data_IF_219162141813
#
_entry.id   IF_219162141813
#
_cell.length_a   1.000
_cell.length_b   1.000
_cell.length_c   1.000
_cell.angle_alpha   90.00
_cell.angle_beta   90.00
_cell.angle_gamma   90.00
#
_symmetry.space_group_name_H-M   'P 1'
#
loop_
_entity.id
_entity.type
_entity.pdbx_description
1 polymer ?
#
# COMPACT_ATOMS: atom_id res chain seq x y z
N UNK A 1 -19.73 -0.14 -27.46
CA UNK A 1 -19.43 -1.60 -28.26
C UNK A 1 -20.93 -1.99 -28.88
N UNK A 2 -20.65 -1.78 -30.59
CA UNK A 2 -21.56 -2.15 -31.41
C UNK A 2 -21.11 -4.12 -31.53
N UNK A 3 -22.55 -4.39 -31.81
CA UNK A 3 -22.71 -5.85 -31.93
C UNK A 3 -21.54 -6.81 -32.50
N UNK A 4 -20.24 -6.18 -32.80
CA UNK A 4 -19.10 -7.12 -33.22
C UNK A 4 -18.27 -7.08 -32.45
N UNK A 5 -17.49 -5.97 -30.86
CA UNK A 5 -16.82 -6.28 -30.23
C UNK A 5 -17.26 -7.66 -29.14
N UNK A 6 -18.33 -8.25 -29.22
CA UNK A 6 -18.39 -9.22 -28.08
C UNK A 6 -17.36 -10.52 -27.92
N UNK A 7 -16.23 -10.49 -29.16
CA UNK A 7 -15.05 -11.60 -29.01
C UNK A 7 -13.65 -11.08 -28.89
N UNK A 8 -13.39 -10.08 -28.66
CA UNK A 8 -12.02 -9.67 -28.13
C UNK A 8 -11.62 -8.28 -27.46
N UNK A 9 -11.75 -8.54 -26.16
CA UNK A 9 -11.34 -7.86 -25.43
C UNK A 9 -9.25 -7.74 -25.15
N UNK A 10 -8.94 -6.36 -25.27
CA UNK A 10 -7.10 -6.42 -25.36
C UNK A 10 -6.98 -5.43 -23.96
N UNK A 11 -5.81 -5.50 -23.80
CA UNK A 11 -5.28 -4.52 -22.80
C UNK A 11 -5.55 -3.30 -22.89
N UNK A 12 -5.35 -2.36 -24.29
CA UNK A 12 -5.86 -1.39 -24.24
C UNK A 12 -7.55 -0.83 -24.30
N UNK A 13 -8.12 -1.61 -24.79
CA UNK A 13 -9.72 -1.73 -24.57
C UNK A 13 -10.05 -1.84 -23.35
N UNK A 14 -9.64 -3.01 -22.17
CA UNK A 14 -10.04 -2.85 -20.92
C UNK A 14 -9.44 -1.96 -20.25
N UNK A 15 -8.36 -0.89 -20.49
CA UNK A 15 -7.94 0.04 -19.82
C UNK A 15 -8.62 1.37 -20.59
N UNK A 16 -9.12 1.68 -21.83
CA UNK A 16 -10.25 2.55 -22.16
C UNK A 16 -11.29 1.95 -20.94
N UNK A 17 -12.40 1.03 -20.90
CA UNK A 17 -12.73 0.85 -20.16
C UNK A 17 -12.85 1.33 -19.05
N UNK A 18 -11.52 0.89 -18.13
CA UNK A 18 -11.61 1.99 -16.66
C UNK A 18 -11.16 2.93 -16.37
N UNK A 19 -10.49 3.56 -17.48
CA UNK A 19 -10.14 5.46 -17.18
C UNK A 19 -11.17 6.38 -16.79
N UNK A 20 -12.03 5.70 -17.51
CA UNK A 20 -13.25 6.89 -17.70
C UNK A 20 -13.94 6.45 -16.02
N UNK A 21 -13.27 5.66 -15.28
CA UNK A 21 -14.35 5.22 -14.55
C UNK A 21 -13.82 4.73 -13.24
N UNK A 22 -12.57 5.54 -12.29
CA UNK A 22 -11.75 5.30 -11.59
C UNK A 22 -12.26 4.95 -10.02
N UNK A 23 -13.57 5.33 -9.71
CA UNK A 23 -13.74 5.04 -8.17
C UNK A 23 -15.23 4.94 -8.10
N UNK A 24 -15.67 3.72 -9.54
CA UNK A 24 -17.36 3.60 -8.98
C UNK A 24 -17.42 1.99 -9.33
N UNK A 25 -17.97 1.01 -8.09
CA UNK A 25 -17.71 -0.19 -7.84
C UNK A 25 -19.04 -0.21 -8.86
N UNK A 26 -19.19 -1.15 -9.86
CA UNK A 26 -19.97 -1.41 -10.40
C UNK A 26 -21.43 -2.35 -10.00
N UNK A 27 -22.60 -2.35 -9.28
CA UNK A 27 -23.95 -3.02 -9.44
C UNK A 27 -24.33 -3.32 -10.11
N UNK A 28 -23.92 -4.63 -11.03
CA UNK A 28 -24.76 -4.97 -12.17
C UNK A 28 -26.18 -5.69 -11.98
N UNK A 29 -27.31 -4.68 -12.26
CA UNK A 29 -28.61 -5.08 -12.33
C UNK A 29 -29.41 -5.63 -13.93
N UNK A 30 -28.63 -5.41 -14.90
CA UNK A 30 -29.06 -6.31 -16.24
C UNK A 30 -29.17 -7.62 -15.61
N UNK A 31 -30.42 -8.31 -16.12
CA UNK A 31 -30.72 -9.84 -15.67
C UNK A 31 -29.65 -10.71 -16.90
N UNK A 32 -29.41 -9.86 -17.82
CA UNK A 32 -28.16 -10.76 -18.57
C UNK A 32 -26.97 -10.40 -18.14
N UNK A 33 -26.32 -9.57 -17.59
CA UNK A 33 -25.19 -9.39 -16.78
C UNK A 33 -24.83 -9.80 -16.20
N UNK A 34 -26.36 -10.46 -15.05
CA UNK A 34 -25.83 -10.92 -13.88
C UNK A 34 -26.15 -12.49 -14.37
N UNK A 35 -27.02 -12.86 -14.79
CA UNK A 35 -26.32 -14.45 -15.36
C UNK A 35 -24.97 -14.90 -16.26
N UNK A 36 -24.37 -14.05 -16.81
CA UNK A 36 -23.22 -14.27 -16.86
C UNK A 36 -21.79 -13.83 -15.93
N UNK A 37 -22.69 -12.88 -15.56
CA UNK A 37 -21.83 -13.08 -13.60
C UNK A 37 -21.42 -14.57 -12.55
N UNK A 38 -22.87 -15.09 -12.39
CA UNK A 38 -23.29 -16.05 -12.06
C UNK A 38 -22.44 -17.83 -12.65
N UNK A 39 -22.45 -17.10 -14.63
CA UNK A 39 -21.76 -18.25 -14.65
C UNK A 39 -20.26 -18.32 -14.99
N UNK A 40 -19.57 -16.86 -14.91
CA UNK A 40 -18.45 -16.69 -14.17
C UNK A 40 -17.97 -17.70 -12.83
N UNK A 41 -19.24 -17.02 -11.31
CA UNK A 41 -18.69 -18.12 -10.32
C UNK A 41 -18.54 -19.23 -10.59
N UNK A 42 -19.61 -19.87 -11.11
CA UNK A 42 -19.90 -21.37 -11.52
C UNK A 42 -18.52 -21.66 -12.18
N UNK A 43 -17.91 -21.03 -13.12
CA UNK A 43 -16.93 -21.56 -13.72
C UNK A 43 -15.30 -21.78 -12.31
N UNK A 44 -15.60 -20.58 -11.99
CA UNK A 44 -14.49 -20.28 -10.83
C UNK A 44 -14.25 -21.14 -9.72
N UNK A 45 -15.96 -21.54 -9.14
CA UNK A 45 -15.59 -21.81 -7.90
C UNK A 45 -15.76 -23.89 -8.33
N UNK A 46 -15.33 -23.90 -9.16
CA UNK A 46 -14.98 -25.78 -9.89
C UNK A 46 -13.31 -25.79 -8.88
N UNK A 47 -12.60 -24.58 -9.17
CA UNK A 47 -11.17 -24.40 -8.14
C UNK A 47 -11.74 -24.26 -6.59
N UNK A 48 -10.76 -24.29 -5.78
CA UNK A 48 -10.48 -24.49 -4.53
C UNK A 48 -10.10 -22.54 -4.19
N UNK A 49 -10.78 -22.48 -2.95
CA UNK A 49 -10.47 -20.84 -2.53
C UNK A 49 -8.87 -20.87 -2.72
N UNK A 50 -8.48 -19.58 -3.14
CA UNK A 50 -6.86 -19.14 -2.92
C UNK A 50 -6.63 -18.84 -1.42
N UNK A 51 -7.79 -18.65 -0.33
CA UNK A 51 -7.31 -17.88 0.93
C UNK A 51 -7.93 -19.10 2.09
N UNK A 52 -7.53 -19.61 3.20
CA UNK A 52 -8.15 -20.15 3.77
C UNK A 52 -9.29 -19.39 4.68
N UNK A 53 -10.22 -19.96 4.84
CA UNK A 53 -11.40 -19.48 5.44
C UNK A 53 -12.07 -18.32 4.90
N UNK A 54 -11.64 -17.70 3.63
CA UNK A 54 -12.37 -17.09 2.39
C UNK A 54 -12.83 -17.41 1.39
N UNK A 55 -13.86 -17.10 0.67
CA UNK A 55 -14.57 -17.59 -0.58
C UNK A 55 -13.96 -16.90 -1.81
N UNK A 56 -12.47 -16.86 -1.85
CA UNK A 56 -11.33 -16.21 -2.47
C UNK A 56 -11.32 -17.21 -4.12
N UNK A 57 -11.68 -16.42 -5.16
CA UNK A 57 -10.75 -17.29 -6.01
C UNK A 57 -9.45 -16.34 -7.05
N UNK A 58 -8.36 -16.70 -6.48
CA UNK A 58 -7.56 -15.49 -8.00
C UNK A 58 -7.00 -16.22 -8.98
N UNK A 59 -6.67 -15.67 -10.38
CA UNK A 59 -5.68 -16.13 -11.55
C UNK A 59 -5.70 -15.41 -11.97
N UNK A 60 -4.02 -15.60 -12.72
CA UNK A 60 -3.45 -14.80 -13.89
C UNK A 60 -4.39 -14.80 -15.07
N UNK A 61 -4.15 -13.56 -15.86
CA UNK A 61 -5.02 -13.67 -17.10
C UNK A 61 -4.16 -12.87 -17.90
N UNK A 62 -3.40 -13.46 -19.17
CA UNK A 62 -3.01 -12.53 -19.65
C UNK A 62 -3.60 -12.01 -21.22
N UNK A 63 -3.90 -10.70 -21.91
CA UNK A 63 -4.63 -10.36 -22.21
C UNK A 63 -3.80 -9.80 -23.65
N UNK A 64 -4.15 -9.62 -25.03
CA UNK A 64 -2.84 -8.99 -25.83
C UNK A 64 -3.30 -7.50 -25.81
N UNK A 65 -2.06 -6.92 -26.08
CA UNK A 65 -2.56 -5.32 -26.07
C UNK A 65 -3.00 -4.85 -26.76
N UNK A 66 -3.49 -5.48 -28.04
CA UNK A 66 -4.52 -5.00 -29.18
C UNK A 66 -3.97 -4.05 -30.37
N UNK A 67 -4.56 -3.84 -31.16
CA UNK A 67 -3.94 -2.83 -32.03
C UNK A 67 -4.44 -0.83 -31.24
N UNK A 68 -3.35 -0.47 -31.95
CA UNK A 68 -3.63 1.62 -31.12
C UNK A 68 -5.13 1.79 -31.66
N UNK A 69 -5.80 1.38 -32.59
CA UNK A 69 -7.43 1.96 -32.36
C UNK A 69 -8.22 1.23 -31.17
N UNK A 70 -7.48 0.30 -30.28
CA UNK A 70 -8.38 0.39 -28.71
C UNK A 70 -7.65 1.13 -27.94
N UNK A 71 -6.80 1.29 -28.12
CA UNK A 71 -6.09 2.68 -26.87
C UNK A 71 -6.83 3.82 -26.95
N UNK A 72 -7.07 4.35 -28.19
CA UNK A 72 -8.09 5.50 -28.47
C UNK A 72 -7.94 6.30 -29.64
N UNK A 73 -8.86 6.94 -29.94
CA UNK A 73 -8.59 8.09 -30.91
C UNK A 73 -7.97 8.81 -31.12
N UNK A 74 -6.71 9.13 -32.02
CA UNK A 74 -5.49 10.23 -32.04
C UNK A 74 -6.06 11.39 -32.11
N UNK A 75 -7.15 11.51 -32.99
CA UNK A 75 -7.87 13.35 -32.94
C UNK A 75 -8.50 13.55 -30.85
N UNK A 76 -8.60 13.18 -30.33
CA UNK A 76 -9.08 13.51 -29.07
C UNK A 76 -7.74 13.66 -28.66
N UNK A 77 -6.45 13.23 -28.64
CA UNK A 77 -5.22 13.68 -28.57
C UNK A 77 -3.91 14.51 -29.22
N UNK A 78 -4.37 14.69 -30.50
CA UNK A 78 -3.51 16.10 -30.89
C UNK A 78 -3.35 17.46 -30.49
N UNK A 79 -4.01 17.61 -29.52
CA UNK A 79 -3.69 19.14 -28.95
C UNK A 79 -2.02 18.60 -27.55
N UNK A 80 -2.02 17.29 -27.11
CA UNK A 80 -1.04 17.58 -26.58
C UNK A 80 -0.07 16.59 -26.97
N UNK A 81 -0.40 15.59 -27.92
CA UNK A 81 0.79 14.77 -28.66
C UNK A 81 0.53 15.28 -30.33
N UNK A 82 1.76 14.24 -30.82
CA UNK A 82 1.97 14.30 -32.37
C UNK A 82 1.54 13.06 -32.30
N UNK A 83 1.28 12.06 -33.30
CA UNK A 83 1.41 10.58 -33.16
C UNK A 83 2.37 9.60 -33.29
N UNK A 84 3.34 10.34 -33.53
CA UNK A 84 4.35 9.78 -32.82
C UNK A 84 4.51 9.47 -31.35
N UNK A 85 4.28 10.64 -30.71
CA UNK A 85 3.94 10.73 -29.00
C UNK A 85 3.08 9.85 -28.91
N UNK A 86 2.01 9.44 -29.25
CA UNK A 86 0.40 8.99 -29.06
C UNK A 86 0.90 7.04 -29.09
N UNK A 87 1.55 6.98 -29.87
CA UNK A 87 2.24 5.78 -30.67
C UNK A 87 2.87 5.19 -29.43
N UNK A 88 4.10 6.67 -28.78
CA UNK A 88 4.95 6.23 -27.49
C UNK A 88 4.28 5.77 -26.38
N UNK A 89 3.33 6.61 -25.73
CA UNK A 89 2.26 6.61 -24.73
C UNK A 89 1.62 5.35 -24.99
N UNK A 90 1.51 4.69 -26.05
CA UNK A 90 0.64 3.59 -26.26
C UNK A 90 1.55 2.34 -25.73
N UNK A 91 2.54 2.70 -26.19
CA UNK A 91 3.77 1.43 -26.20
C UNK A 91 4.36 1.58 -24.43
N UNK A 92 4.25 2.33 -23.95
CA UNK A 92 4.37 2.91 -22.98
C UNK A 92 3.81 2.32 -21.51
N UNK A 93 2.45 2.85 -21.91
CA UNK A 93 1.62 2.06 -21.09
C UNK A 93 1.31 0.58 -21.16
N UNK A 94 1.41 0.02 -22.65
CA UNK A 94 1.27 -1.42 -22.77
C UNK A 94 2.66 -2.06 -23.61
N UNK A 95 3.74 -2.07 -22.85
CA UNK A 95 5.09 -2.14 -23.31
C UNK A 95 4.83 -4.00 -24.18
N UNK A 96 4.86 -4.76 -23.46
CA UNK A 96 4.62 -5.83 -24.31
C UNK A 96 3.80 -6.56 -25.08
N UNK A 97 4.04 -7.76 -25.54
CA UNK A 97 2.81 -7.90 -26.83
C UNK A 97 1.65 -8.68 -26.03
N UNK A 98 1.40 -8.89 -24.75
CA UNK A 98 0.07 -9.08 -23.55
C UNK A 98 0.32 -8.65 -22.45
N UNK A 99 -0.52 -8.17 -22.02
CA UNK A 99 -0.31 -7.36 -20.48
C UNK A 99 -0.76 -8.57 -19.66
N UNK A 100 -0.20 -8.71 -18.23
CA UNK A 100 -1.06 -9.82 -17.30
C UNK A 100 -2.06 -8.94 -16.21
N UNK A 101 -2.64 -9.28 -15.60
CA UNK A 101 -4.02 -9.33 -14.91
C UNK A 101 -4.25 -9.92 -14.11
N UNK A 102 -4.07 -9.80 -12.53
CA UNK A 102 -4.73 -10.50 -11.65
C UNK A 102 -6.48 -10.34 -11.80
N UNK A 103 -7.16 -11.49 -12.19
CA UNK A 103 -8.03 -11.65 -11.69
C UNK A 103 -8.85 -12.26 -10.34
N UNK A 104 -9.88 -11.53 -9.57
CA UNK A 104 -10.30 -12.34 -8.43
C UNK A 104 -11.63 -12.33 -8.70
N UNK A 105 -11.96 -13.20 -7.92
CA UNK A 105 -13.33 -14.03 -7.24
C UNK A 105 -13.82 -13.72 -6.03
N UNK A 106 -14.58 -12.82 -4.83
CA UNK A 106 -14.66 -12.66 -3.69
C UNK A 106 -16.24 -13.29 -3.46
N UNK A 107 -16.81 -14.18 -2.78
CA UNK A 107 -17.98 -13.73 -2.04
C UNK A 107 -18.29 -13.63 -0.48
N UNK A 108 -18.28 -12.14 -0.27
CA UNK A 108 -18.03 -12.20 1.16
C UNK A 108 -19.02 -12.25 2.40
N UNK A 109 -18.77 -13.10 2.88
CA UNK A 109 -20.02 -13.37 3.80
C UNK A 109 -21.22 -12.31 4.83
N UNK A 110 -22.19 -12.81 4.18
CA UNK A 110 -23.69 -11.89 4.07
C UNK A 110 -23.02 -10.73 3.51
N UNK A 111 -22.52 -10.64 2.23
CA UNK A 111 -22.31 -9.47 1.35
C UNK A 111 -22.28 -9.53 -0.13
N UNK A 112 -21.69 -8.96 -0.45
CA UNK A 112 -22.22 -8.62 -2.15
C UNK A 112 -21.08 -9.80 -2.57
N UNK A 113 -21.04 -10.19 -4.22
CA UNK A 113 -20.21 -11.50 -4.79
C UNK A 113 -19.26 -10.17 -5.63
N UNK A 114 -18.34 -10.40 -5.45
CA UNK A 114 -17.47 -9.34 -6.56
C UNK A 114 -16.59 -10.47 -7.44
N UNK A 115 -16.41 -9.32 -8.72
CA UNK A 115 -15.85 -10.12 -9.81
C UNK A 115 -14.45 -8.76 -10.16
N UNK A 116 -13.04 -9.02 -9.85
CA UNK A 116 -12.47 -8.37 -10.13
C UNK A 116 -11.12 -8.20 -11.85
N UNK A 117 -11.34 -7.31 -12.28
CA UNK A 117 -9.85 -8.07 -13.24
C UNK A 117 -9.26 -6.91 -13.48
N UNK A 118 -7.80 -6.83 -12.49
CA UNK A 118 -6.79 -5.34 -12.31
C UNK A 118 -7.43 -4.57 -11.95
N UNK A 119 -7.89 -3.32 -12.29
CA UNK A 119 -8.42 -1.87 -11.45
C UNK A 119 -10.14 -2.38 -11.69
N UNK A 120 -10.79 -2.85 -12.48
CA UNK A 120 -12.07 -2.66 -12.84
C UNK A 120 -12.40 -4.08 -12.06
N UNK A 121 -13.48 -3.53 -10.94
CA UNK A 121 -14.42 -4.13 -10.15
C UNK A 121 -15.73 -4.34 -10.41
N UNK A 122 -16.42 -5.25 -10.35
CA UNK A 122 -17.74 -5.34 -10.42
C UNK A 122 -18.49 -6.40 -9.46
N UNK A 123 -19.63 -5.91 -9.20
CA UNK A 123 -20.50 -6.70 -7.62
C UNK A 123 -21.62 -7.05 -8.34
N UNK A 124 -22.31 -7.71 -7.52
CA UNK A 124 -23.87 -8.28 -7.62
C UNK A 124 -24.08 -8.38 -6.33
N UNK A 125 -25.10 -7.62 -6.01
CA UNK A 125 -25.87 -7.79 -4.42
C UNK A 125 -27.55 -8.12 -5.17
N UNK A 126 -28.19 -9.09 -4.07
CA UNK A 126 -29.32 -9.82 -4.14
C UNK A 126 -30.18 -8.50 -3.45
N UNK A 127 -29.87 -7.53 -2.30
CA UNK A 127 -30.92 -6.78 -2.18
C UNK A 127 -31.30 -5.20 -1.89
N UNK A 128 -29.14 -4.83 -2.04
CA UNK A 128 -29.34 -3.02 -2.01
C UNK A 128 -29.84 -2.40 -3.25
N UNK A 129 -30.79 -1.42 -3.11
CA UNK A 129 -31.54 0.00 -4.42
C UNK A 129 -30.15 0.76 -4.31
N UNK A 130 -29.22 1.38 -3.42
CA UNK A 130 -29.20 2.31 -2.74
C UNK A 130 -27.69 2.84 -4.01
N UNK A 131 -27.05 1.48 -4.66
CA UNK A 131 -26.03 1.79 -5.69
C UNK A 131 -26.46 2.78 -6.54
N UNK A 132 -25.82 3.42 -7.24
CA UNK A 132 -25.97 4.14 -8.57
C UNK A 132 -26.34 3.21 -9.82
N UNK A 133 -27.54 3.29 -10.59
CA UNK A 133 -27.39 2.46 -11.71
C UNK A 133 -26.45 2.93 -12.78
N UNK A 134 -25.44 1.94 -12.97
CA UNK A 134 -24.41 2.38 -14.37
C UNK A 134 -24.69 1.24 -15.17
N UNK A 135 -25.01 0.12 -15.19
CA UNK A 135 -25.47 -0.96 -15.82
C UNK A 135 -25.35 -1.21 -17.17
N UNK A 136 -24.83 0.07 -18.11
CA UNK A 136 -24.98 0.05 -19.35
C UNK A 136 -23.40 -0.33 -19.86
N UNK A 137 -23.37 -1.25 -20.21
CA UNK A 137 -22.77 -2.04 -21.31
C UNK A 137 -21.34 -2.82 -20.87
N UNK A 138 -21.64 -3.72 -19.97
CA UNK A 138 -20.54 -4.77 -19.87
C UNK A 138 -20.52 -5.93 -20.04
N UNK A 139 -22.22 -6.38 -20.58
CA UNK A 139 -22.23 -7.68 -21.53
C UNK A 139 -21.38 -8.37 -22.30
N UNK A 140 -20.43 -7.41 -22.88
CA UNK A 140 -19.71 -7.57 -24.21
C UNK A 140 -18.36 -8.25 -22.90
N UNK A 141 -18.04 -7.63 -22.64
CA UNK A 141 -16.78 -8.00 -20.96
C UNK A 141 -17.00 -8.95 -20.00
N UNK A 142 -18.39 -8.99 -20.27
CA UNK A 142 -19.02 -10.59 -18.98
C UNK A 142 -18.63 -11.63 -20.08
N UNK A 143 -19.37 -11.41 -21.23
CA UNK A 143 -19.24 -12.57 -21.96
C UNK A 143 -17.70 -12.94 -22.67
N UNK A 144 -16.88 -12.12 -22.87
CA UNK A 144 -15.20 -12.19 -23.11
C UNK A 144 -14.74 -12.97 -21.68
N UNK A 145 -14.79 -12.35 -20.52
CA UNK A 145 -14.18 -13.33 -19.29
C UNK A 145 -14.87 -14.75 -19.06
N UNK A 146 -16.24 -14.80 -19.45
CA UNK A 146 -16.58 -16.00 -19.46
C UNK A 146 -15.88 -16.92 -20.54
N UNK A 147 -15.63 -16.68 -21.42
CA UNK A 147 -14.82 -17.29 -22.26
C UNK A 147 -13.13 -17.56 -21.99
N UNK A 148 -12.75 -16.85 -21.47
CA UNK A 148 -11.09 -16.71 -20.80
C UNK A 148 -10.91 -17.49 -19.70
N UNK A 149 -12.36 -16.89 -18.51
CA UNK A 149 -11.74 -18.31 -17.43
C UNK A 149 -12.41 -19.80 -17.77
N UNK A 150 -13.20 -20.00 -18.78
CA UNK A 150 -13.14 -21.64 -18.95
C UNK A 150 -11.78 -22.15 -19.53
N UNK A 151 -11.34 -21.61 -20.37
CA UNK A 151 -10.17 -21.87 -20.79
C UNK A 151 -9.03 -21.52 -19.56
N UNK A 152 -8.68 -20.95 -18.63
CA UNK A 152 -7.77 -20.28 -18.26
C UNK A 152 -7.75 -21.65 -16.88
N UNK A 153 -9.29 -21.84 -16.34
CA UNK A 153 -9.54 -22.85 -15.24
C UNK A 153 -9.56 -24.21 -15.81
N UNK A 154 -9.71 -24.80 -17.26
CA UNK A 154 -9.17 -26.15 -18.24
C UNK A 154 -7.58 -25.81 -17.98
N UNK A 155 -6.98 -24.89 -17.87
CA UNK A 155 -5.71 -24.78 -18.01
C UNK A 155 -5.34 -25.23 -16.60
N UNK A 156 -5.82 -24.96 -15.81
CA UNK A 156 -5.39 -25.17 -13.98
C UNK A 156 -6.01 -26.75 -13.73
N UNK A 157 -7.15 -27.42 -14.25
CA UNK A 157 -7.31 -28.86 -14.26
C UNK A 157 -6.71 -30.07 -14.85
N UNK A 158 -6.18 -29.51 -16.03
CA UNK A 158 -5.08 -30.05 -16.55
C UNK A 158 -3.57 -30.01 -16.34
N UNK A 159 -3.16 -29.17 -15.56
CA UNK A 159 -1.95 -28.86 -14.62
C UNK A 159 -1.06 -28.06 -15.35
N UNK A 160 -1.11 -27.18 -16.36
CA UNK A 160 -0.62 -26.54 -17.32
C UNK A 160 -0.41 -25.41 -17.22
N UNK A 161 -1.71 -24.84 -16.34
CA UNK A 161 -1.20 -23.14 -15.82
C UNK A 161 0.00 -22.55 -15.40
N UNK A 162 -0.04 -23.64 -14.11
CA UNK A 162 1.35 -23.00 -13.55
C UNK A 162 2.63 -22.54 -14.08
N UNK A 163 2.87 -23.92 -15.14
CA UNK A 163 3.89 -23.77 -15.98
C UNK A 163 4.06 -22.40 -17.18
N UNK A 164 2.76 -22.36 -17.37
CA UNK A 164 2.51 -21.21 -18.24
C UNK A 164 3.02 -20.01 -17.57
N UNK A 165 1.97 -20.04 -16.44
CA UNK A 165 2.31 -18.48 -15.87
C UNK A 165 3.72 -18.28 -15.68
N UNK A 166 4.87 -18.95 -14.76
CA UNK A 166 5.51 -19.16 -14.53
C UNK A 166 6.76 -18.60 -15.64
N UNK A 167 6.32 -19.53 -16.77
CA UNK A 167 7.36 -19.28 -18.38
C UNK A 167 6.99 -18.17 -19.04
N UNK A 168 5.97 -17.93 -18.69
CA UNK A 168 5.24 -16.10 -19.73
C UNK A 168 5.41 -14.83 -18.93
N UNK A 169 4.92 -14.99 -17.45
CA UNK A 169 4.80 -14.19 -16.44
C UNK A 169 6.22 -12.73 -16.42
N UNK A 170 5.82 -11.62 -17.27
CA UNK A 170 6.90 -10.90 -17.67
C UNK A 170 7.50 -10.26 -15.82
N UNK A 171 9.11 -10.33 -16.00
CA UNK A 171 9.50 -9.38 -14.35
C UNK A 171 8.78 -8.52 -14.11
N UNK A 172 8.74 -7.49 -14.56
CA UNK A 172 7.32 -5.94 -14.40
C UNK A 172 6.20 -6.44 -13.55
N UNK A 173 6.03 -7.72 -13.66
CA UNK A 173 4.84 -8.54 -12.80
C UNK A 173 5.54 -9.27 -11.33
N UNK A 174 6.24 -9.43 -11.41
CA UNK A 174 6.34 -10.06 -10.19
C UNK A 174 7.16 -9.34 -8.85
N UNK A 175 6.67 -10.27 -8.00
CA UNK A 175 7.53 -9.40 -6.75
C UNK A 175 8.82 -9.43 -6.02
N UNK A 176 9.83 -9.01 -5.82
CA UNK A 176 11.24 -8.89 -5.42
C UNK A 176 11.73 -8.00 -4.43
N UNK A 177 12.77 -8.90 -4.09
CA UNK A 177 13.49 -7.78 -2.76
C UNK A 177 14.41 -7.74 -3.20
N UNK A 178 15.35 -6.20 -2.84
CA UNK A 178 16.85 -5.46 -3.21
C UNK A 178 17.32 -5.27 -1.68
N UNK A 179 18.88 -5.51 -1.47
CA UNK A 179 19.01 -5.02 0.18
C UNK A 179 19.61 -3.67 -0.50
N UNK A 180 19.12 -2.86 0.74
CA UNK A 180 18.63 -1.22 0.41
C UNK A 180 20.05 -0.94 -0.07
N UNK A 181 21.38 -1.44 0.90
CA UNK A 181 23.02 -0.89 0.30
C UNK A 181 23.34 -1.09 -1.02
N UNK A 182 22.47 -1.79 -1.58
CA UNK A 182 22.55 -2.74 -2.74
C UNK A 182 22.13 -1.45 -3.70
N UNK A 183 20.98 -0.94 -3.44
CA UNK A 183 20.07 0.79 -4.03
C UNK A 183 21.77 1.50 -4.34
N UNK A 184 21.74 1.87 -2.87
CA UNK A 184 23.07 2.70 -2.84
C UNK A 184 24.54 3.00 -3.92
N UNK A 185 24.69 1.43 -3.80
CA UNK A 185 25.60 1.38 -4.34
C UNK A 185 25.72 1.39 -6.32
N UNK A 186 24.29 0.95 -6.74
CA UNK A 186 23.64 1.14 -8.37
C UNK A 186 23.76 2.49 -9.06
N UNK A 187 23.45 3.45 -7.34
CA UNK A 187 23.63 4.87 -8.42
C UNK A 187 22.11 5.27 -8.56
N UNK A 188 21.30 4.31 -8.21
CA UNK A 188 19.06 4.53 -8.36
C UNK A 188 19.23 5.52 -7.38
N UNK A 189 19.41 5.66 -6.43
CA UNK A 189 19.76 6.78 -5.82
C UNK A 189 20.66 6.68 -4.60
N UNK A 190 20.93 7.93 -4.13
CA UNK A 190 22.46 8.23 -3.47
C UNK A 190 21.66 7.21 -1.63
N UNK A 191 22.91 6.66 -1.21
CA UNK A 191 22.76 7.19 0.46
C UNK A 191 21.93 8.17 0.78
N UNK A 192 22.36 9.56 0.83
CA UNK A 192 22.51 10.56 1.39
C UNK A 192 20.85 11.27 0.83
N UNK A 193 20.65 11.30 -0.11
CA UNK A 193 18.99 10.98 -0.53
C UNK A 193 18.15 10.61 0.04
N UNK A 194 18.56 9.05 0.61
CA UNK A 194 17.55 8.08 1.35
C UNK A 194 17.43 8.43 2.79
N UNK A 195 18.84 9.28 3.23
CA UNK A 195 18.69 9.08 4.73
C UNK A 195 18.58 10.46 5.13
N UNK A 196 18.01 11.88 3.74
CA UNK A 196 17.06 13.01 3.87
C UNK A 196 18.42 13.97 5.03
N UNK A 197 19.30 13.83 4.97
CA UNK A 197 19.89 14.42 6.13
C UNK A 197 20.05 14.21 7.43
N UNK A 198 20.47 13.30 7.91
CA UNK A 198 20.65 12.42 9.25
C UNK A 198 22.16 11.90 9.05
N UNK A 199 22.67 12.29 9.84
CA UNK A 199 24.08 12.26 9.70
C UNK A 199 24.49 11.13 10.49
N UNK A 200 25.84 10.58 10.05
CA UNK A 200 26.34 9.11 10.77
C UNK A 200 26.83 9.47 12.28
N UNK A 201 26.98 10.53 13.28
CA UNK A 201 26.95 10.53 14.59
C UNK A 201 25.27 10.71 14.91
N UNK A 202 24.68 11.16 14.50
CA UNK A 202 23.21 10.79 14.59
C UNK A 202 22.44 9.56 14.72
N UNK A 203 23.02 8.60 13.48
CA UNK A 203 22.62 7.30 12.84
C UNK A 203 23.62 6.31 14.27
N UNK A 204 25.10 6.67 15.09
CA UNK A 204 25.61 6.23 15.70
C UNK A 204 24.72 6.40 17.42
N UNK A 205 23.98 7.58 17.24
CA UNK A 205 23.70 8.28 18.69
C UNK A 205 21.84 7.39 18.88
N UNK A 206 21.61 7.08 17.65
CA UNK A 206 20.16 6.33 17.65
C UNK A 206 20.38 4.95 17.51
N UNK A 207 21.80 4.29 17.24
CA UNK A 207 21.86 3.13 17.33
C UNK A 207 21.88 2.53 19.30
N UNK A 208 22.59 3.96 19.52
CA UNK A 208 22.73 3.49 21.13
C UNK A 208 21.58 3.70 21.89
N UNK A 209 20.74 4.65 21.83
CA UNK A 209 19.15 4.62 21.95
C UNK A 209 18.48 3.22 22.14
N UNK A 210 18.69 2.20 20.76
CA UNK A 210 18.29 1.16 20.33
C UNK A 210 18.57 -0.01 20.91
N UNK A 211 20.28 -0.05 21.38
CA UNK A 211 20.93 -0.73 22.11
C UNK A 211 20.67 -0.42 24.03
N UNK A 212 19.93 0.13 23.83
CA UNK A 212 19.81 0.96 25.65
C UNK A 212 18.38 0.50 25.30
N UNK A 213 17.92 -0.57 24.77
CA UNK A 213 16.46 -0.58 25.14
C UNK A 213 15.26 0.10 24.78
N UNK A 214 15.45 1.35 24.13
CA UNK A 214 14.18 2.03 23.97
C UNK A 214 13.08 1.82 23.08
N UNK A 215 12.96 0.56 22.34
CA UNK A 215 11.78 -0.20 22.15
C UNK A 215 11.12 -0.76 22.90
N UNK A 216 11.42 -0.44 23.98
CA UNK A 216 10.76 -1.12 25.07
C UNK A 216 10.27 0.28 26.47
N UNK A 217 9.24 -0.10 27.09
CA UNK A 217 8.54 0.68 27.90
C UNK A 217 9.82 1.02 29.30
N UNK A 218 9.92 2.65 29.20
CA UNK A 218 11.16 2.82 29.93
C UNK A 218 11.09 2.76 31.08
N UNK A 219 11.65 2.44 32.23
CA UNK A 219 11.84 1.70 33.41
C UNK A 219 11.74 2.91 34.42
N UNK A 220 12.21 4.48 34.32
CA UNK A 220 12.41 5.88 34.57
C UNK A 220 11.10 6.13 33.97
N UNK A 221 10.23 6.86 34.54
CA UNK A 221 9.02 7.77 34.27
C UNK A 221 9.07 9.20 34.96
N UNK A 222 8.19 9.76 34.59
CA UNK A 222 7.90 10.77 35.10
C UNK A 222 6.92 11.37 35.92
N UNK A 223 7.28 11.92 36.97
CA UNK A 223 6.18 11.77 37.80
C UNK A 223 5.01 12.51 38.09
N UNK A 224 5.03 13.36 36.95
CA UNK A 224 3.71 14.89 36.48
C UNK A 224 4.10 14.88 34.83
N UNK A 225 2.78 14.74 34.54
CA UNK A 225 2.63 15.80 33.39
C UNK A 225 1.39 16.66 33.34
N UNK A 226 1.17 18.00 32.56
CA UNK A 226 0.65 18.68 32.58
C UNK A 226 0.21 18.55 30.97
N UNK A 227 -0.93 19.48 30.15
CA UNK A 227 -1.16 19.83 29.17
C UNK A 227 0.03 20.86 28.63
N UNK A 228 0.28 21.31 29.49
CA UNK A 228 1.31 22.54 29.18
C UNK A 228 2.74 21.60 29.06
N UNK A 229 3.20 21.09 29.71
CA UNK A 229 4.43 20.21 29.37
C UNK A 229 4.29 19.47 28.08
N UNK A 230 2.88 18.44 27.44
CA UNK A 230 2.72 17.97 26.38
C UNK A 230 2.87 19.04 25.47
N UNK A 231 1.95 19.96 25.52
CA UNK A 231 2.50 21.16 24.13
C UNK A 231 3.83 21.67 24.34
N UNK A 232 4.77 21.73 25.33
CA UNK A 232 5.99 22.45 24.54
C UNK A 232 6.92 21.19 24.13
N UNK A 233 6.75 19.83 24.27
CA UNK A 233 7.16 19.03 23.88
C UNK A 233 6.72 18.69 22.39
N UNK A 234 5.94 18.73 22.10
CA UNK A 234 5.03 19.29 20.78
C UNK A 234 6.11 20.49 20.10
N UNK A 235 5.90 21.40 20.68
CA UNK A 235 6.88 22.94 19.96
C UNK A 235 8.10 22.17 19.67
N UNK A 236 9.18 21.65 20.26
CA UNK A 236 10.21 20.81 20.01
C UNK A 236 9.57 20.22 18.53
N UNK A 237 8.80 19.08 18.69
CA UNK A 237 8.99 18.61 17.01
C UNK A 237 8.72 19.44 16.26
N UNK A 238 7.50 20.70 16.25
CA UNK A 238 7.15 21.36 15.48
C UNK A 238 8.75 22.12 14.81
N UNK A 239 9.52 22.50 15.41
CA UNK A 239 10.73 22.82 15.03
C UNK A 239 11.87 22.28 14.31
N UNK A 240 11.31 20.54 15.05
CA UNK A 240 12.29 19.44 14.10
C UNK A 240 11.71 19.37 12.38
N UNK A 241 10.59 19.70 12.25
CA UNK A 241 9.55 19.29 11.15
C UNK A 241 9.94 21.11 10.57
N UNK A 242 10.64 21.72 10.73
CA UNK A 242 10.87 23.33 10.02
C UNK A 242 9.64 23.98 10.25
N UNK A 243 8.66 23.94 10.67
CA UNK A 243 7.71 24.65 11.36
C UNK A 243 8.18 26.41 11.47
N UNK A 244 7.09 27.18 11.36
CA UNK A 244 7.34 28.64 11.48
C UNK A 244 6.88 28.96 13.09
N UNK A 245 7.56 29.08 13.99
CA UNK A 245 6.54 28.34 15.33
C UNK A 245 6.89 29.76 15.64
N UNK A 246 7.29 30.87 15.10
CA UNK A 246 7.82 32.13 16.00
C UNK A 246 6.59 32.56 16.44
N UNK A 247 6.28 33.69 17.66
CA UNK A 247 5.09 34.70 17.88
C UNK A 247 4.32 33.53 18.31
N UNK A 248 3.81 32.84 18.64
CA UNK A 248 3.00 31.44 19.21
C UNK A 248 3.15 30.61 20.25
N UNK A 249 2.58 30.55 21.08
CA UNK A 249 1.96 29.62 22.39
C UNK A 249 2.45 28.30 21.74
N UNK A 250 3.06 27.43 22.86
CA UNK A 250 2.57 26.18 22.16
C UNK A 250 0.99 25.51 22.03
N UNK A 251 0.03 25.98 22.72
CA UNK A 251 -1.18 25.62 22.11
C UNK A 251 -2.14 26.33 20.75
N UNK A 252 -1.25 27.34 20.66
CA UNK A 252 -1.09 27.89 19.14
C UNK A 252 -0.63 27.73 17.97
N UNK A 253 0.68 26.67 18.61
CA UNK A 253 1.05 25.75 17.26
C UNK A 253 0.80 24.70 16.79
N UNK A 254 0.03 23.94 18.32
CA UNK A 254 -0.40 22.90 18.28
C UNK A 254 -1.83 22.48 17.37
N UNK A 255 -2.85 23.60 17.55
CA UNK A 255 -3.79 24.18 16.87
C UNK A 255 -3.76 24.07 15.54
N UNK A 256 -2.35 24.49 15.25
CA UNK A 256 -1.99 25.17 13.78
C UNK A 256 -0.98 23.82 12.76
N UNK A 257 -0.54 23.16 13.26
CA UNK A 257 0.29 22.42 12.92
C UNK A 257 -0.04 20.72 13.34
N UNK A 258 -0.62 20.32 14.55
CA UNK A 258 -1.21 18.99 14.17
C UNK A 258 -2.12 18.92 13.56
N UNK A 259 -3.10 17.17 13.62
CA UNK A 259 -3.99 17.44 13.06
C UNK A 259 -5.62 18.28 12.95
N UNK A 260 -5.66 18.66 13.88
CA UNK A 260 -6.83 19.64 14.27
C UNK A 260 -8.05 19.11 15.04
N UNK A 261 -8.04 17.54 14.97
CA UNK A 261 -9.27 16.77 15.73
C UNK A 261 -8.68 16.42 17.00
N UNK A 262 -8.59 17.49 17.80
CA UNK A 262 -8.19 17.60 19.46
C UNK A 262 -8.84 17.34 19.99
N UNK A 263 -10.36 16.39 20.06
CA UNK A 263 -11.26 16.10 21.08
C UNK A 263 -11.40 16.87 21.94
N UNK A 264 -11.29 17.95 21.97
CA UNK A 264 -11.26 18.84 23.40
C UNK A 264 -10.17 18.95 24.26
N UNK A 265 -9.29 18.66 23.60
CA UNK A 265 -7.72 18.47 24.36
C UNK A 265 -7.57 19.69 24.51
N UNK A 266 -7.65 21.04 23.76
CA UNK A 266 -7.13 22.48 24.33
C UNK A 266 -8.20 23.41 25.60
N UNK A 267 -8.97 22.50 25.46
CA UNK A 267 -10.12 23.32 26.51
C UNK A 267 -9.58 22.71 27.89
N UNK A 268 -8.83 21.96 27.87
CA UNK A 268 -8.45 21.74 29.58
C UNK A 268 -7.62 22.42 30.15
N UNK A 269 -8.12 22.84 31.61
CA UNK A 269 -7.04 24.04 32.48
C UNK A 269 -5.66 23.43 32.00
N UNK A 270 -4.27 24.21 31.49
CA UNK A 270 -3.57 23.52 30.66
C UNK A 270 -2.17 23.17 31.74
N UNK A 271 -2.42 23.74 33.18
CA UNK A 271 -1.66 23.53 34.17
C UNK A 271 -2.14 22.12 35.27
N UNK A 272 -3.49 21.56 35.08
CA UNK A 272 -3.90 20.75 35.97
C UNK A 272 -3.80 19.38 35.62
N UNK A 273 -2.19 18.75 36.25
CA UNK A 273 -2.19 17.46 35.69
C UNK A 273 -3.31 16.26 35.75
N UNK A 274 -4.11 16.27 36.74
CA UNK A 274 -5.32 15.49 36.66
C UNK A 274 -6.04 15.54 35.61
N UNK A 275 -6.36 16.59 35.41
CA UNK A 275 -7.05 16.63 34.23
C UNK A 275 -6.72 15.98 32.96
N UNK A 276 -5.19 16.39 32.75
CA UNK A 276 -4.93 16.05 31.53
C UNK A 276 -4.40 14.43 31.25
N UNK A 277 -4.21 14.04 32.88
CA UNK A 277 -4.34 12.73 32.83
C UNK A 277 -5.41 11.48 32.71
N UNK A 278 -6.61 11.99 33.48
CA UNK A 278 -8.07 12.06 33.10
C UNK A 278 -8.03 11.50 31.65
N UNK A 279 -8.19 13.11 30.57
CA UNK A 279 -7.92 12.91 29.19
C UNK A 279 -7.45 11.86 28.92
N UNK A 280 -6.46 12.01 29.30
CA UNK A 280 -5.21 10.89 28.52
C UNK A 280 -5.36 9.14 28.46
N UNK A 281 -6.40 8.95 29.97
CA UNK A 281 -6.99 7.47 29.51
C UNK A 281 -7.85 7.11 29.27
N UNK A 282 -8.58 8.10 28.69
CA UNK A 282 -10.03 8.06 27.83
C UNK A 282 -9.88 7.58 26.43
N UNK A 283 -10.92 7.14 25.55
CA UNK A 283 -11.06 6.87 24.83
C UNK A 283 -11.00 7.58 23.54
N UNK A 284 -9.80 7.71 22.80
CA UNK A 284 -9.86 8.70 21.68
C UNK A 284 -9.35 7.90 20.06
N UNK A 285 -9.88 8.56 18.72
CA UNK A 285 -9.94 8.00 17.82
C UNK A 285 -7.99 8.25 17.51
N UNK A 286 -6.84 8.72 18.11
CA UNK A 286 -5.72 8.57 18.31
C UNK A 286 -4.90 9.83 17.33
N UNK A 287 -6.25 10.48 16.79
CA UNK A 287 -6.12 11.91 16.27
C UNK A 287 -5.21 13.01 16.80
N UNK A 288 -5.88 12.90 17.77
CA UNK A 288 -5.16 13.96 19.13
C UNK A 288 -4.04 13.79 19.06
N UNK A 289 -3.42 12.90 18.70
CA UNK A 289 -2.01 12.24 19.22
C UNK A 289 -0.86 12.70 17.74
N UNK A 290 -1.27 13.11 16.68
CA UNK A 290 -1.05 13.60 15.69
C UNK A 290 -0.28 14.18 15.44
N UNK A 291 1.07 14.59 16.11
CA UNK A 291 1.84 15.83 15.33
C UNK A 291 2.48 16.19 14.26
N UNK A 292 2.65 15.41 13.25
CA UNK A 292 2.66 15.28 11.92
C UNK A 292 1.44 14.98 10.91
N UNK A 293 0.46 16.13 10.89
CA UNK A 293 -0.75 15.29 9.73
C UNK A 293 -0.15 14.64 8.68
N UNK A 294 -1.27 13.85 7.97
CA UNK A 294 -0.73 12.87 7.10
C UNK A 294 -2.09 11.78 6.77
N UNK A 295 -2.08 11.49 5.56
CA UNK A 295 -3.01 10.58 4.94
C UNK A 295 -1.56 9.18 5.57
N UNK A 296 -2.93 8.41 6.22
CA UNK A 296 -2.07 7.05 6.98
C UNK A 296 -0.90 6.73 6.98
N UNK A 297 0.12 6.36 6.32
CA UNK A 297 1.59 6.20 6.71
C UNK A 297 2.44 7.59 7.09
N UNK A 298 2.04 8.45 6.43
CA UNK A 298 2.48 9.63 6.62
C UNK A 298 2.63 10.50 7.64
N UNK A 299 2.31 9.99 9.25
CA UNK A 299 1.70 10.63 9.93
C UNK A 299 2.42 10.10 10.93
N UNK A 300 2.79 11.13 11.90
CA UNK A 300 4.02 11.13 13.35
C UNK A 300 2.90 11.40 14.25
N UNK A 301 2.85 10.12 15.14
CA UNK A 301 2.43 10.44 16.84
C UNK A 301 3.05 10.55 17.68
N UNK A 302 2.91 11.27 18.71
CA UNK A 302 3.65 11.23 20.04
C UNK A 302 2.43 11.24 21.11
N UNK A 303 2.37 9.83 21.63
CA UNK A 303 1.03 9.63 22.19
C UNK A 303 2.03 9.84 23.81
N UNK A 304 0.97 10.31 24.72
CA UNK A 304 1.32 10.80 26.04
C UNK A 304 0.89 9.45 26.72
N UNK A 305 1.64 8.45 27.47
CA UNK A 305 1.23 7.24 28.41
C UNK A 305 1.08 7.23 29.47
N UNK A 306 0.69 6.62 30.47
CA UNK A 306 0.33 7.04 32.28
C UNK A 306 0.28 5.53 32.80
N UNK A 307 0.99 5.16 33.47
CA UNK A 307 0.16 4.14 34.72
C UNK A 307 0.60 4.44 36.05
N UNK A 308 0.76 3.54 36.43
CA UNK A 308 1.12 3.86 38.48
C UNK A 308 2.22 4.26 38.94
N UNK A 309 3.41 3.87 37.62
CA UNK A 309 4.71 4.15 38.12
C UNK A 309 5.21 5.90 37.21
N UNK A 310 4.32 6.79 36.51
CA UNK A 310 4.58 7.70 36.26
C UNK A 310 4.04 8.27 34.45
N UNK A 311 4.72 8.73 33.89
CA UNK A 311 4.68 8.76 32.41
C UNK A 311 5.88 8.98 31.35
N UNK A 312 5.64 8.54 30.20
CA UNK A 312 6.77 8.41 29.55
C UNK A 312 5.50 8.57 27.91
N UNK A 313 6.58 8.73 27.03
CA UNK A 313 6.05 9.20 25.74
C UNK A 313 6.34 8.24 24.58
N UNK A 314 5.38 8.28 23.72
CA UNK A 314 5.74 6.77 22.85
C UNK A 314 5.37 7.47 21.58
N UNK A 315 6.12 7.39 21.03
CA UNK A 315 6.94 7.45 19.20
C UNK A 315 6.34 7.01 18.29
N UNK A 316 5.61 7.11 17.34
CA UNK A 316 5.28 6.31 16.29
C UNK A 316 5.07 6.64 14.84
N UNK A 317 5.44 6.43 13.78
CA UNK A 317 5.78 6.92 12.74
C UNK A 317 6.87 6.92 11.64
N UNK A 318 7.82 6.09 12.24
CA UNK A 318 8.99 5.49 11.00
C UNK A 318 9.21 6.11 10.14
N UNK A 319 8.27 6.34 8.98
CA UNK A 319 8.00 6.48 7.63
C UNK A 319 8.72 7.57 7.17
N UNK A 320 8.59 8.77 8.15
CA UNK A 320 9.61 9.80 7.98
C UNK A 320 10.77 9.65 8.98
N UNK A 321 11.50 9.07 8.32
CA UNK A 321 12.92 8.70 8.85
C UNK A 321 14.06 9.82 9.67
N UNK A 322 13.88 10.70 9.26
CA UNK A 322 14.54 12.37 9.06
C UNK A 322 14.24 12.60 10.97
N UNK A 323 12.54 12.75 10.52
CA UNK A 323 12.03 13.58 11.40
C UNK A 323 11.89 12.53 12.82
N UNK A 324 11.56 11.43 12.32
CA UNK A 324 11.42 10.60 13.46
C UNK A 324 12.79 10.07 14.69
N UNK A 325 14.43 10.23 13.49
CA UNK A 325 15.32 9.83 14.10
C UNK A 325 15.49 11.09 15.14
N UNK A 326 15.49 12.21 14.54
CA UNK A 326 15.71 13.91 15.35
C UNK A 326 14.66 13.69 16.46
N UNK A 327 13.25 13.80 15.84
CA UNK A 327 12.73 13.59 17.60
C UNK A 327 13.32 12.84 18.42
N UNK A 328 13.23 11.69 18.11
CA UNK A 328 13.65 10.71 19.22
C UNK A 328 15.15 10.93 19.93
N UNK A 329 16.19 11.43 19.06
CA UNK A 329 17.31 12.19 19.84
C UNK A 329 17.41 13.41 20.77
N UNK A 330 16.49 14.03 20.21
CA UNK A 330 16.18 15.37 20.66
C UNK A 330 15.38 15.18 21.90
N UNK A 331 14.43 14.75 22.49
CA UNK A 331 13.56 14.22 23.32
C UNK A 331 14.26 13.37 24.34
N UNK A 332 15.04 12.71 23.80
CA UNK A 332 16.21 11.62 25.01
C UNK A 332 17.23 12.65 25.28
N UNK A 333 17.71 13.27 24.80
CA UNK A 333 18.34 14.56 24.77
C UNK A 333 18.18 15.62 26.26
N UNK A 334 16.96 15.88 26.16
CA UNK A 334 16.19 16.33 27.31
C UNK A 334 15.99 15.35 28.33
N UNK A 335 15.94 14.07 28.23
CA UNK A 335 15.95 13.55 29.62
C UNK A 335 14.41 12.62 29.51
N UNK A 336 13.45 13.08 28.80
CA UNK A 336 12.46 12.51 28.24
C UNK A 336 12.03 10.90 28.30
N UNK A 337 11.18 10.33 29.39
CA UNK A 337 11.39 8.89 28.99
C UNK A 337 10.75 8.59 27.71
N UNK A 338 10.97 7.78 26.73
CA UNK A 338 10.48 7.73 25.64
C UNK A 338 10.27 6.00 25.36
N UNK A 339 9.39 5.29 24.44
CA UNK A 339 9.31 3.91 23.66
C UNK A 339 9.53 4.15 22.57
N UNK A 340 9.79 3.85 21.44
CA UNK A 340 9.60 3.87 19.86
C UNK A 340 9.41 2.50 19.04
N UNK A 341 8.73 2.67 18.11
CA UNK A 341 7.86 1.82 17.44
C UNK A 341 8.54 1.35 16.54
N UNK A 342 9.32 0.54 16.29
CA UNK A 342 9.89 -0.18 15.36
C UNK A 342 11.12 0.79 15.39
N UNK A 343 12.04 0.77 16.11
CA UNK A 343 13.52 1.55 16.59
C UNK A 343 14.33 0.76 15.52
N UNK A 344 14.40 -0.71 15.46
CA UNK A 344 15.82 -1.44 15.33
C UNK A 344 15.52 -1.96 13.68
N UNK A 345 14.21 -2.11 13.33
CA UNK A 345 13.59 -1.56 11.27
C UNK A 345 14.13 -0.64 11.37
N UNK A 346 14.12 0.46 11.72
CA UNK A 346 14.90 2.19 11.45
C UNK A 346 16.41 2.17 11.57
N UNK A 347 17.17 1.45 11.96
CA UNK A 347 18.54 1.11 12.55
C UNK A 347 18.76 0.46 10.88
N UNK A 348 18.31 -0.64 11.09
CA UNK A 348 18.51 -1.64 9.74
C UNK A 348 18.12 -1.02 8.27
N UNK A 349 17.15 0.43 8.68
CA UNK A 349 17.37 0.53 7.32
C UNK A 349 18.65 2.06 7.28
N UNK A 350 18.67 2.98 8.16
CA UNK A 350 19.81 3.43 8.26
C UNK A 350 21.09 3.01 7.80
N UNK A 351 21.64 1.89 7.84
CA UNK A 351 22.48 1.15 8.21
C UNK A 351 22.65 0.04 6.45
N UNK A 352 21.50 0.30 5.96
CA UNK A 352 21.35 0.04 4.47
C UNK A 352 21.51 -1.76 4.31
N UNK A 353 20.81 -2.35 5.81
CA UNK A 353 20.80 -3.64 6.33
C UNK A 353 19.17 -4.55 5.97
N UNK A 354 18.43 -3.82 5.80
CA UNK A 354 17.70 -3.74 5.51
C UNK A 354 16.90 -4.26 3.83
N UNK A 355 15.93 -4.40 3.37
CA UNK A 355 15.44 -4.64 1.92
C UNK A 355 14.25 -3.73 1.57
N UNK A 356 14.29 -3.64 0.30
CA UNK A 356 13.39 -2.63 -0.31
C UNK A 356 12.35 -3.53 -1.04
N UNK A 357 11.53 -3.81 -0.99
CA UNK A 357 9.96 -4.19 -1.90
C UNK A 357 10.32 -3.81 -2.79
N UNK A 358 10.47 -4.67 -4.29
CA UNK A 358 9.85 -4.14 -5.50
C UNK A 358 8.80 -5.41 -5.41
N UNK A 359 7.68 -4.15 -5.78
CA UNK A 359 6.40 -4.49 -6.41
C UNK A 359 6.20 -4.35 -7.94
N UNK A 360 5.01 -5.50 -8.23
CA UNK A 360 4.73 -5.28 -9.49
C UNK A 360 4.01 -3.98 -10.27
N UNK A 361 4.94 -4.00 -11.48
CA UNK A 361 4.05 -2.52 -12.38
C UNK A 361 2.68 -2.13 -12.26
N UNK A 362 2.76 -0.97 -11.96
CA UNK A 362 1.35 0.17 -11.69
C UNK A 362 0.87 -0.16 -10.40
N UNK A 363 1.87 -1.00 -9.23
CA UNK A 363 1.36 -1.23 -8.23
C UNK A 363 1.36 0.39 -7.34
N UNK A 364 0.68 0.35 -6.41
CA UNK A 364 0.80 1.85 -5.48
C UNK A 364 1.52 0.73 -4.64
N UNK A 365 2.65 1.22 -4.23
CA UNK A 365 4.12 0.54 -3.17
C UNK A 365 3.68 1.05 -1.77
N UNK A 366 2.73 1.78 -1.41
CA UNK A 366 2.59 2.40 -0.38
C UNK A 366 2.03 1.23 0.85
N UNK A 367 1.94 0.60 1.87
CA UNK A 367 1.63 -0.55 2.46
C UNK A 367 1.81 -1.49 2.18
N UNK A 368 2.47 -2.02 0.90
CA UNK A 368 3.00 -3.26 0.37
C UNK A 368 3.91 -4.08 1.38
N UNK A 369 4.58 -3.16 2.64
CA UNK A 369 5.66 -3.77 3.38
C UNK A 369 4.99 -5.42 3.82
N UNK A 370 3.74 -5.78 4.43
CA UNK A 370 3.04 -6.72 4.93
C UNK A 370 3.19 -8.04 3.70
N UNK A 371 3.35 -7.68 2.65
CA UNK A 371 3.82 -8.94 1.68
C UNK A 371 5.03 -9.32 1.40
N UNK A 372 5.52 -9.21 2.24
CA UNK A 372 6.96 -9.85 2.60
C UNK A 372 7.31 -10.05 3.78
N UNK A 373 7.01 -11.38 4.46
CA UNK A 373 7.09 -12.04 5.10
C UNK A 373 8.49 -12.60 5.49
N UNK A 374 9.17 -12.93 4.66
CA UNK A 374 10.58 -13.57 4.56
C UNK A 374 11.77 -12.88 4.67
N UNK A 375 11.59 -11.50 4.64
CA UNK A 375 12.10 -10.23 4.69
C UNK A 375 11.80 -9.35 5.58
N UNK A 376 12.42 -8.01 6.20
CA UNK A 376 12.39 -6.97 6.61
C UNK A 376 12.38 -6.15 5.93
N UNK A 377 11.43 -5.60 5.11
CA UNK A 377 10.80 -4.57 3.92
C UNK A 377 9.74 -3.39 4.81
N UNK A 378 10.56 -2.27 5.46
CA UNK A 378 9.71 -0.82 5.44
C UNK A 378 9.24 -0.35 4.13
N UNK A 379 10.35 0.00 3.07
CA UNK A 379 9.68 0.58 2.13
C UNK A 379 9.72 -0.22 0.75
N UNK A 380 8.73 -0.04 -0.22
CA UNK A 380 8.48 -0.73 -1.58
C UNK A 380 8.58 0.23 -2.46
N UNK A 381 9.24 -0.04 -3.38
CA UNK A 381 9.05 0.75 -4.76
C UNK A 381 8.28 -0.21 -6.03
N UNK A 382 7.60 0.60 -6.92
CA UNK A 382 6.79 0.13 -8.20
C UNK A 382 7.90 -0.22 -9.05
N UNK A 383 7.95 -1.49 -9.67
CA UNK A 383 8.88 -1.84 -10.55
C UNK A 383 9.15 -0.91 -11.74
N UNK A 384 10.53 -0.28 -12.48
CA UNK A 384 10.48 0.31 -13.62
C UNK A 384 11.49 -0.75 -14.42
N UNK A 385 11.47 -0.52 -15.66
CA UNK A 385 12.48 -0.81 -16.36
C UNK A 385 13.66 -0.33 -16.29
N UNK A 386 14.39 0.72 -15.96
CA UNK A 386 15.38 1.34 -15.55
C UNK A 386 16.37 0.77 -14.25
N UNK A 387 15.39 -0.35 -13.28
CA UNK A 387 15.88 -0.79 -12.06
C UNK A 387 16.56 -2.26 -12.86
N UNK A 388 16.67 -2.64 -13.89
CA UNK A 388 17.20 -4.01 -14.72
C UNK A 388 18.61 -3.57 -14.99
N UNK A 389 18.32 -2.32 -15.26
CA UNK A 389 19.75 -1.94 -15.82
C UNK A 389 20.76 -1.47 -15.10
N UNK A 390 20.28 -1.16 -13.62
CA UNK A 390 20.66 -0.35 -12.19
C UNK A 390 21.15 -1.47 -11.47
N UNK A 391 20.12 -2.72 -11.24
CA UNK A 391 20.40 -3.34 -9.82
C UNK A 391 19.49 -4.53 -10.31
N UNK A 392 19.26 -4.94 -11.53
CA UNK A 392 18.16 -6.40 -11.38
C UNK A 392 18.92 -7.53 -11.22
N UNK A 393 20.21 -7.68 -11.21
CA UNK A 393 20.66 -8.90 -10.81
C UNK A 393 21.09 -9.05 -9.33
N UNK A 394 20.74 -7.73 -9.09
CA UNK A 394 20.98 -8.00 -7.24
C UNK A 394 19.60 -8.02 -6.77
N UNK A 395 18.27 -8.23 -7.52
CA UNK A 395 17.20 -8.53 -7.09
C UNK A 395 16.66 -9.83 -6.58
N UNK A 396 16.19 -10.10 -5.88
CA UNK A 396 15.92 -11.51 -5.05
C UNK A 396 14.36 -11.20 -5.74
N UNK A 397 14.12 -12.24 -6.82
CA UNK A 397 12.61 -12.39 -7.40
C UNK A 397 11.94 -13.43 -6.18
N UNK A 398 10.68 -13.49 -5.96
CA UNK A 398 9.83 -14.12 -5.46
C UNK A 398 9.53 -15.48 -6.45
N UNK A 399 9.20 -16.48 -5.89
CA UNK A 399 8.08 -17.56 -6.50
C UNK A 399 7.27 -16.57 -7.12
N UNK A 400 6.98 -16.96 -8.61
CA UNK A 400 5.59 -16.87 -8.98
C UNK A 400 4.67 -17.31 -8.19
N UNK A 401 3.79 -16.50 -7.40
CA UNK A 401 1.91 -16.67 -6.81
C UNK A 401 1.11 -16.81 -7.84
N UNK A 402 0.82 -17.93 -8.30
CA UNK A 402 -0.21 -18.39 -9.32
C UNK A 402 -1.93 -18.21 -8.53
N UNK A 403 -1.50 -17.61 -7.34
CA UNK A 403 -2.52 -17.60 -6.67
C UNK A 403 -3.30 -19.29 -6.25
N UNK A 404 -3.28 -19.75 -7.03
CA UNK A 404 -3.66 -21.16 -6.48
C UNK A 404 -3.20 -21.76 -5.61
N UNK A 405 -3.83 -22.60 -4.68
CA UNK A 405 -2.90 -23.62 -4.11
C UNK A 405 -2.38 -24.95 -4.87
N UNK A 406 -0.61 -24.74 -5.58
CA UNK A 406 -0.18 -26.04 -5.53
C UNK A 406 -0.69 -27.32 -5.33
N UNK A 407 -1.56 -28.09 -5.52
CA UNK A 407 -2.47 -29.31 -5.11
C UNK A 407 -1.26 -30.14 -5.22
N UNK A 408 0.12 -29.93 -4.16
CA UNK A 408 1.19 -30.84 -4.01
C UNK A 408 0.69 -32.19 -3.77
N UNK A 409 0.49 -32.93 -4.57
CA UNK A 409 -0.09 -34.74 -4.61
C UNK A 409 0.96 -34.82 -4.13
N UNK A 410 0.98 -34.84 -2.76
CA UNK A 410 2.30 -35.67 -1.51
C UNK A 410 1.98 -37.01 -1.26
N UNK A 411 0.84 -37.61 -2.28
CA UNK A 411 0.33 -38.65 -2.07
C UNK A 411 1.19 -39.91 -2.88
N UNK A 412 2.25 -39.48 -3.75
CA UNK A 412 3.43 -40.59 -4.62
C UNK A 412 4.64 -40.68 -3.85
N UNK A 413 4.76 -41.01 -2.75
CA UNK A 413 6.28 -41.61 -2.30
C UNK A 413 5.65 -41.68 -0.67
N UNK A 414 6.09 -42.95 0.01
CA UNK A 414 6.58 -44.20 -0.47
C UNK A 414 5.28 -45.44 -0.23
#
# INVERSE_FOLDING_TARGET
MQDGDEQRMTASLLKYLTKNRMHDEYCLKDPGDIELFEEIERIVRELPSSEKNLDVRTLWISIPRGPIEDFGDYEDYKEDYNYEEFVNLWKYEHPDEKDWYVFQYEKIPWGPRYVALGNLGLFCEEEDKSFRDYSRGHTGLLKWLVGILRETVDSVKDGTYHDLVVSQLPIGYRKGVVKRSDIWKSGYWSRDDDLDGITDEEIERFIELVDGGIEQEPKEKLESMTLNDYLTLCSVCFRIFGRDIADKSPAEQFKRFADGRDEGLLELDPDDPDAFRLFCKSSHSGHVWEIFPGHSYSRIHLYPHTDENGWYLYLNGPFHRNHFVHIALELTSMGIPMKIYEASKVVNALKGEDYIGIMPRGSFPQYCSHLFTEHEVMDCLSFREEMLEKFGDMIEWYAVNTFYPVISDSSKKD
#
